data_IF_465759239515
#
_entry.id   IF_465759239515
#
_cell.length_a   1.000
_cell.length_b   1.000
_cell.length_c   1.000
_cell.angle_alpha   90.00
_cell.angle_beta   90.00
_cell.angle_gamma   90.00
#
_symmetry.space_group_name_H-M   'P 1'
#
loop_
_entity.id
_entity.type
_entity.pdbx_description
1 polymer ?
#
# COMPACT_ATOMS: atom_id res chain seq x y z
N UNK A 1 4.56 4.16 21.49
CA UNK A 1 5.68 4.30 20.70
C UNK A 1 5.30 4.07 19.10
N UNK A 2 5.92 4.42 18.16
CA UNK A 2 5.34 4.10 17.21
C UNK A 2 6.58 3.33 16.36
N UNK A 3 6.88 2.54 15.68
CA UNK A 3 7.89 1.42 14.85
C UNK A 3 8.20 2.20 13.32
N UNK A 4 9.13 2.95 13.43
CA UNK A 4 9.41 3.34 11.60
C UNK A 4 10.13 1.77 11.20
N UNK A 5 9.38 1.40 9.83
CA UNK A 5 10.15 0.31 9.29
C UNK A 5 10.11 0.50 7.94
N UNK A 6 11.38 0.83 7.60
CA UNK A 6 11.74 0.87 5.84
C UNK A 6 11.21 -0.26 4.94
N UNK A 7 10.38 -0.03 4.69
CA UNK A 7 9.93 -0.64 3.03
C UNK A 7 10.70 -0.75 1.80
N UNK A 8 10.78 -2.12 1.55
CA UNK A 8 11.05 -2.12 -0.09
C UNK A 8 10.18 -2.81 -0.80
N UNK A 9 9.81 -1.47 -1.95
CA UNK A 9 9.11 -2.30 -2.82
C UNK A 9 9.47 -2.14 -4.08
N UNK A 10 8.70 -3.76 -4.84
CA UNK A 10 8.92 -4.20 -5.51
C UNK A 10 7.84 -4.15 -6.75
N UNK A 11 8.33 -3.93 -7.67
CA UNK A 11 7.43 -4.00 -8.95
C UNK A 11 7.09 -5.08 -9.27
N UNK A 12 5.67 -5.55 -9.20
CA UNK A 12 5.37 -7.11 -10.12
C UNK A 12 5.26 -6.86 -11.57
N UNK A 13 6.11 -7.49 -12.81
CA UNK A 13 6.48 -7.80 -13.72
C UNK A 13 4.84 -8.86 -14.49
N UNK A 14 4.38 -9.54 -13.88
CA UNK A 14 3.98 -10.58 -14.68
C UNK A 14 2.67 -10.51 -13.56
N UNK A 15 1.34 -11.20 -14.50
CA UNK A 15 0.15 -11.75 -13.83
C UNK A 15 -0.76 -10.54 -13.68
N UNK A 16 -1.77 -10.78 -12.83
CA UNK A 16 -3.28 -9.78 -12.28
C UNK A 16 -2.77 -8.97 -12.03
N UNK A 17 -1.56 -8.46 -11.03
CA UNK A 17 -0.78 -7.67 -10.73
C UNK A 17 0.26 -7.25 -11.26
N UNK A 18 0.38 -7.42 -12.36
CA UNK A 18 1.65 -6.75 -13.29
C UNK A 18 1.39 -5.49 -13.38
N UNK A 19 2.41 -4.56 -13.30
CA UNK A 19 2.74 -2.83 -13.25
C UNK A 19 2.21 -2.59 -11.66
N UNK A 20 1.65 -3.24 -11.05
CA UNK A 20 1.75 -3.19 -9.59
C UNK A 20 2.86 -2.85 -8.70
N UNK A 21 2.73 -2.17 -7.53
CA UNK A 21 3.78 -2.21 -6.18
C UNK A 21 3.49 -3.41 -5.44
N UNK A 22 4.55 -4.02 -4.83
CA UNK A 22 4.10 -4.48 -3.69
C UNK A 22 5.40 -4.66 -2.27
N UNK A 23 5.45 -4.54 -1.18
CA UNK A 23 6.04 -4.65 -0.23
C UNK A 23 5.32 -5.74 0.97
N UNK A 24 6.59 -6.21 1.60
CA UNK A 24 6.60 -7.63 2.44
C UNK A 24 6.53 -6.64 3.72
N UNK A 25 5.74 -7.05 4.42
CA UNK A 25 5.90 -6.71 6.49
C UNK A 25 5.41 -7.70 7.14
N UNK A 26 6.38 -8.30 8.10
CA UNK A 26 6.60 -9.76 9.28
C UNK A 26 5.69 -8.75 10.06
N UNK A 27 4.43 -9.21 10.53
CA UNK A 27 3.70 -8.62 12.06
C UNK A 27 3.68 -9.56 12.88
N UNK A 28 4.07 -9.65 14.24
CA UNK A 28 3.48 -10.32 15.14
C UNK A 28 2.17 -10.95 15.44
N UNK A 29 1.95 -9.60 15.21
CA UNK A 29 0.21 -9.45 15.49
C UNK A 29 0.25 -7.93 15.77
N UNK A 30 -1.80 -7.59 15.57
CA UNK A 30 -1.95 -6.43 15.63
C UNK A 30 -2.52 -6.32 16.79
N UNK A 31 -2.76 -5.07 17.51
CA UNK A 31 -2.91 -4.62 18.95
C UNK A 31 -3.89 -3.40 19.06
N UNK A 32 -4.89 -3.06 19.62
CA UNK A 32 -5.82 -2.36 19.75
C UNK A 32 -6.78 -2.55 18.93
N UNK A 33 -8.05 -1.17 18.58
CA UNK A 33 -9.12 -1.24 17.51
C UNK A 33 -8.63 -0.67 16.29
N UNK A 34 -7.95 0.20 16.17
CA UNK A 34 -7.10 1.00 15.22
C UNK A 34 -5.75 0.60 14.63
N UNK A 35 -5.58 0.31 13.08
CA UNK A 35 -4.62 -0.12 12.36
C UNK A 35 -4.30 0.86 11.68
N UNK A 36 -3.61 1.61 11.30
CA UNK A 36 -3.35 2.88 10.23
C UNK A 36 -1.66 2.61 9.54
N UNK A 37 -2.00 2.44 8.37
CA UNK A 37 -1.11 2.44 7.52
C UNK A 37 -0.51 3.90 6.90
N UNK A 38 0.27 4.68 7.29
CA UNK A 38 0.59 5.90 6.97
C UNK A 38 2.02 5.90 6.58
N UNK A 39 2.20 7.01 5.87
CA UNK A 39 3.66 7.12 4.72
C UNK A 39 3.19 8.51 4.24
N UNK A 40 4.99 8.40 3.32
CA UNK A 40 4.85 9.96 2.26
C UNK A 40 5.29 9.07 1.28
N UNK A 41 4.70 9.19 0.14
CA UNK A 41 4.88 8.95 -1.50
C UNK A 41 5.80 10.62 -2.06
N UNK A 42 6.79 10.38 -2.45
CA UNK A 42 7.88 11.36 -3.27
C UNK A 42 7.83 10.96 -4.59
N UNK A 43 8.32 12.16 -5.52
CA UNK A 43 8.47 12.31 -6.66
C UNK A 43 9.65 12.35 -6.96
N UNK A 44 10.24 11.74 -7.95
CA UNK A 44 11.93 11.91 -8.43
C UNK A 44 12.12 13.64 -8.92
N UNK A 45 12.82 14.16 -8.50
CA UNK A 45 12.86 15.84 -8.83
C UNK A 45 11.87 16.48 -7.98
N UNK A 46 11.37 15.79 -6.70
CA UNK A 46 10.48 16.86 -5.96
C UNK A 46 9.56 17.37 -6.53
N UNK A 47 8.88 17.35 -7.71
CA UNK A 47 7.44 17.83 -8.54
C UNK A 47 6.81 16.72 -9.39
N UNK A 48 5.58 16.38 -8.90
CA UNK A 48 4.73 17.53 -7.87
C UNK A 48 5.19 17.58 -6.40
N UNK A 49 4.50 17.76 -5.69
CA UNK A 49 4.75 17.60 -4.41
C UNK A 49 4.31 16.37 -3.86
N UNK A 50 5.05 15.99 -2.46
CA UNK A 50 4.54 14.40 -2.38
C UNK A 50 3.62 14.38 -1.33
N UNK A 51 3.03 13.33 -1.61
CA UNK A 51 1.71 12.91 -0.87
C UNK A 51 1.43 11.95 0.44
N UNK A 52 0.91 12.41 0.95
CA UNK A 52 0.33 11.78 1.79
C UNK A 52 -0.29 10.66 1.97
N UNK A 53 0.23 9.33 2.30
CA UNK A 53 -0.86 8.23 2.53
C UNK A 53 -1.34 8.13 4.07
N UNK A 54 -2.57 7.95 4.01
CA UNK A 54 -3.66 7.62 5.06
C UNK A 54 -4.59 6.46 4.87
N UNK A 55 -4.34 5.06 5.12
CA UNK A 55 -4.69 4.36 4.98
C UNK A 55 -5.22 3.65 6.44
N UNK A 56 -7.00 3.16 6.61
CA UNK A 56 -7.36 2.57 7.44
C UNK A 56 -7.58 1.02 7.41
N UNK A 57 -6.63 0.07 7.66
CA UNK A 57 -6.33 -1.36 7.47
C UNK A 57 -7.29 -1.91 8.54
N UNK A 58 -7.65 -1.66 9.67
CA UNK A 58 -8.93 -2.01 10.88
C UNK A 58 -8.69 -2.59 10.47
N UNK A 59 -10.33 -2.92 9.64
CA UNK A 59 -11.23 -4.04 9.09
C UNK A 59 -10.51 -5.03 8.05
N UNK A 60 -9.55 -4.91 7.44
CA UNK A 60 -8.42 -5.56 6.72
C UNK A 60 -7.69 -6.72 7.55
N UNK A 61 -7.06 -6.32 8.76
CA UNK A 61 -6.39 -6.95 9.69
C UNK A 61 -6.75 -7.30 10.90
N UNK A 62 -8.65 -7.53 10.81
CA UNK A 62 -9.44 -8.01 12.19
C UNK A 62 -9.24 -9.33 12.02
N UNK A 63 -8.96 -10.11 11.30
CA UNK A 63 -8.76 -11.74 11.21
C UNK A 63 -7.29 -11.85 11.35
N UNK A 64 -6.20 -10.94 11.36
CA UNK A 64 -4.91 -11.57 11.58
C UNK A 64 -4.42 -12.14 12.76
N UNK A 65 -4.57 -11.76 13.40
CA UNK A 65 -4.39 -12.79 15.05
C UNK A 65 -4.75 -14.15 14.87
N UNK A 66 -5.32 -14.67 14.55
CA UNK A 66 -6.34 -15.88 14.41
C UNK A 66 -5.86 -16.30 13.38
N UNK A 67 -4.99 -15.99 12.46
CA UNK A 67 -4.33 -16.84 11.59
C UNK A 67 -2.91 -16.48 10.90
N UNK A 68 -1.72 -15.86 11.98
CA UNK A 68 -0.66 -15.73 11.99
C UNK A 68 0.29 -16.52 11.44
N UNK A 69 -0.06 -17.70 10.80
CA UNK A 69 0.92 -18.11 10.16
C UNK A 69 0.53 -18.43 8.37
N UNK A 70 -0.52 -17.67 8.17
CA UNK A 70 -0.69 -17.86 6.99
C UNK A 70 -0.41 -16.31 6.25
N UNK A 71 0.55 -15.79 5.14
CA UNK A 71 0.62 -14.42 4.79
C UNK A 71 -1.00 -13.99 4.34
N UNK A 72 -0.84 -12.75 4.70
CA UNK A 72 -2.15 -11.88 4.06
C UNK A 72 -1.72 -11.14 3.27
N UNK A 73 -2.27 -10.91 2.01
CA UNK A 73 -1.67 -10.16 0.76
C UNK A 73 -3.15 -8.80 0.95
N UNK A 74 -2.66 -7.78 0.67
CA UNK A 74 -3.23 -6.92 0.80
C UNK A 74 -3.26 -5.93 -0.07
N UNK A 75 -4.40 -6.00 -1.50
CA UNK A 75 -4.19 -5.13 -2.43
C UNK A 75 -4.94 -3.67 -2.62
N UNK A 76 -4.26 -2.26 -2.39
CA UNK A 76 -5.23 -0.88 -2.34
C UNK A 76 -4.80 -0.88 -4.07
N UNK A 77 -6.05 0.03 -4.36
CA UNK A 77 -6.12 0.97 -5.58
C UNK A 77 -5.52 2.24 -5.21
N UNK A 78 -5.11 2.90 -6.04
CA UNK A 78 -4.63 4.70 -5.84
C UNK A 78 -5.77 4.38 -7.26
N UNK A 79 -6.84 5.60 -6.72
CA UNK A 79 -7.25 6.64 -7.42
C UNK A 79 -6.11 8.23 -7.84
N UNK A 80 -5.78 8.14 -8.92
CA UNK A 80 -4.98 9.78 -9.20
C UNK A 80 -6.05 10.35 -9.96
N UNK A 81 -6.12 11.72 -9.73
CA UNK A 81 -7.11 13.08 -9.92
C UNK A 81 -5.83 13.94 -10.41
N UNK A 82 -6.17 13.99 -11.51
CA UNK A 82 -5.47 15.47 -12.27
C UNK A 82 -6.12 16.26 -11.81
N UNK A 83 -5.00 17.56 -11.01
CA UNK A 83 -5.21 18.69 -10.68
C UNK A 83 -5.15 19.97 -11.76
N UNK A 84 -5.99 20.42 -12.33
CA UNK A 84 -5.31 21.64 -13.44
C UNK A 84 -5.26 22.74 -12.42
N UNK A 85 -3.91 22.91 -12.39
CA UNK A 85 -3.66 24.31 -12.14
C UNK A 85 -3.77 25.63 -13.06
N UNK A 86 -3.69 26.53 -12.51
CA UNK A 86 -3.61 28.05 -13.07
C UNK A 86 -2.10 27.91 -14.35
N UNK A 87 -1.38 27.32 -13.62
CA UNK A 87 -0.22 27.54 -14.40
C UNK A 87 0.16 26.50 -15.00
N UNK A 88 0.41 26.45 -16.48
CA UNK A 88 0.47 25.56 -17.68
C UNK A 88 1.90 24.51 -17.23
N UNK A 89 2.47 25.17 -16.66
CA UNK A 89 4.04 24.28 -16.52
C UNK A 89 3.59 23.35 -15.14
N UNK A 90 3.13 23.95 -14.05
CA UNK A 90 2.24 22.97 -12.93
C UNK A 90 1.50 22.10 -12.84
N UNK A 91 2.02 20.92 -12.50
CA UNK A 91 1.23 19.44 -12.79
C UNK A 91 1.06 18.60 -11.35
N UNK A 92 -0.17 19.13 -11.29
CA UNK A 92 -0.37 18.50 -9.56
C UNK A 92 -1.30 17.06 -9.77
N UNK A 93 -1.11 16.35 -9.16
CA UNK A 93 -2.33 15.28 -8.86
C UNK A 93 -2.61 14.80 -6.79
N UNK A 94 -3.57 14.33 -6.96
CA UNK A 94 -4.01 13.80 -5.92
C UNK A 94 -4.12 12.05 -6.24
N UNK A 95 -3.65 11.52 -5.43
CA UNK A 95 -3.72 9.92 -5.04
C UNK A 95 -4.54 9.69 -3.74
N UNK A 96 -5.68 9.17 -3.79
CA UNK A 96 -6.32 8.50 -3.05
C UNK A 96 -5.97 7.05 -3.12
N UNK A 97 -5.44 5.88 -2.09
CA UNK A 97 -4.90 5.01 -1.66
C UNK A 97 -6.05 4.57 -0.80
N UNK A 98 -6.96 3.28 -1.42
CA UNK A 98 -7.82 3.21 -0.72
C UNK A 98 -8.88 1.33 -1.33
N UNK A 99 -9.72 0.85 -0.67
CA UNK A 99 -10.28 -0.26 -1.01
C UNK A 99 -9.47 -1.77 -1.18
N UNK A 100 -8.79 -1.86 0.31
CA UNK A 100 -7.94 -2.58 0.72
C UNK A 100 -8.72 -3.69 0.99
N UNK A 101 -8.42 -4.91 0.16
CA UNK A 101 -8.62 -6.27 0.21
C UNK A 101 -8.02 -7.22 0.33
N UNK A 102 -8.04 -8.30 1.40
CA UNK A 102 -7.56 -9.68 1.19
C UNK A 102 -7.51 -10.08 -0.40
N UNK A 103 -6.53 -10.27 -1.03
CA UNK A 103 -6.29 -10.84 -2.15
C UNK A 103 -6.36 -12.33 -1.83
N UNK A 104 -6.56 -13.29 -2.43
CA UNK A 104 -6.36 -14.87 -2.23
C UNK A 104 -5.01 -14.94 -2.77
N UNK A 105 -4.65 -16.50 -2.40
CA UNK A 105 -3.20 -16.64 -2.58
C UNK A 105 -2.59 -16.65 -3.61
N UNK A 106 -1.67 -15.39 -4.20
CA UNK A 106 -0.84 -15.01 -4.91
C UNK A 106 -0.11 -16.53 -5.32
N UNK A 107 -0.46 -16.92 -5.63
CA UNK A 107 -0.05 -18.32 -6.45
C UNK A 107 1.53 -18.26 -7.33
N UNK A 108 2.54 -18.04 -6.82
CA UNK A 108 3.37 -17.61 -7.61
C UNK A 108 4.77 -19.08 -7.22
N UNK A 109 4.85 -19.56 -6.00
CA UNK A 109 5.53 -20.33 -5.09
C UNK A 109 5.26 -22.31 -6.25
N UNK A 110 5.80 -22.14 -6.91
CA UNK A 110 6.03 -23.52 -7.34
C UNK A 110 6.71 -24.41 -5.96
N UNK A 111 5.98 -25.70 -5.40
CA UNK A 111 6.55 -26.47 -4.39
C UNK A 111 7.80 -27.21 -5.24
N UNK A 112 8.69 -27.22 -4.19
CA UNK A 112 9.65 -28.50 -4.73
C UNK A 112 9.74 -29.34 -3.36
#
# INVERSE_FOLDING_TARGET
>A
MSSNIALNFTKITTGADAGKWSATVRLLGVAGSEQKLTGTVAFTGGSPNSIALNSDLSAALASFNAGKKTPLTLGGQAVVTPDIPDDPDEVNFTVTISGWQEQGTINGETEY
#
